data_IF_727444240519
#
_entry.id   IF_727444240519
#
_cell.length_a   1.000
_cell.length_b   1.000
_cell.length_c   1.000
_cell.angle_alpha   90.00
_cell.angle_beta   90.00
_cell.angle_gamma   90.00
#
_symmetry.space_group_name_H-M   'P 1'
#
loop_
_entity.id
_entity.type
_entity.pdbx_description
1 polymer ?
#
# COMPACT_ATOMS: atom_id res chain seq x y z
N UNK A 1 -1.19 18.04 -9.73
CA UNK A 1 -0.85 17.35 -8.82
C UNK A 1 -0.60 15.98 -8.28
N UNK A 2 -1.13 15.30 -8.92
CA UNK A 2 -1.18 13.73 -9.03
C UNK A 2 0.20 13.15 -9.67
N UNK A 3 0.87 14.06 -10.86
CA UNK A 3 1.51 13.34 -11.86
C UNK A 3 3.60 13.87 -11.04
N UNK A 4 3.36 15.00 -9.89
CA UNK A 4 4.88 14.99 -9.59
C UNK A 4 4.32 14.33 -8.27
N UNK A 5 4.25 13.49 -7.73
CA UNK A 5 4.12 12.22 -6.84
C UNK A 5 4.57 11.50 -7.29
N UNK A 6 4.67 10.59 -8.81
CA UNK A 6 5.09 9.61 -8.83
C UNK A 6 5.81 9.64 -9.94
N UNK A 7 6.70 10.79 -10.30
CA UNK A 7 8.02 11.14 -11.19
C UNK A 7 9.10 9.94 -11.37
N UNK A 8 9.55 9.07 -11.79
CA UNK A 8 10.07 8.00 -11.72
C UNK A 8 11.45 8.14 -10.56
N UNK A 9 12.60 9.46 -10.81
CA UNK A 9 13.39 9.81 -9.67
C UNK A 9 12.88 10.02 -8.10
N UNK A 10 11.47 10.38 -8.06
CA UNK A 10 10.82 10.19 -6.61
C UNK A 10 10.53 8.82 -6.11
N UNK A 11 10.20 7.75 -7.00
CA UNK A 11 9.98 6.26 -6.96
C UNK A 11 11.48 5.93 -6.55
N UNK A 12 11.73 6.37 -7.30
CA UNK A 12 13.70 5.36 -7.22
C UNK A 12 14.68 6.05 -5.65
N UNK A 13 13.92 7.16 -4.98
CA UNK A 13 14.25 7.75 -3.93
C UNK A 13 13.43 6.93 -3.15
N UNK A 14 12.03 6.85 -2.79
CA UNK A 14 11.18 5.92 -1.80
C UNK A 14 11.88 4.78 -1.98
N UNK A 15 12.45 3.87 -3.17
CA UNK A 15 12.60 2.70 -3.07
C UNK A 15 13.89 2.14 -2.48
N UNK A 16 15.02 3.61 -2.45
CA UNK A 16 16.07 3.81 -1.63
C UNK A 16 16.19 3.67 0.22
N UNK A 17 14.97 4.30 0.19
CA UNK A 17 14.88 4.79 1.31
C UNK A 17 14.32 3.72 2.52
N UNK A 18 15.35 3.53 3.59
CA UNK A 18 14.86 1.89 4.22
C UNK A 18 13.88 2.24 5.36
N UNK A 19 13.96 3.26 5.39
CA UNK A 19 11.91 3.47 6.32
C UNK A 19 10.75 3.47 5.65
N UNK A 20 10.40 2.91 4.28
CA UNK A 20 10.32 2.96 3.10
C UNK A 20 9.65 1.34 3.15
N UNK A 21 8.94 0.56 2.69
CA UNK A 21 8.30 -0.75 2.08
C UNK A 21 7.17 -0.77 1.21
N UNK A 22 8.07 -1.35 -0.24
CA UNK A 22 7.22 -1.14 -1.06
C UNK A 22 6.42 -2.90 -1.79
N UNK A 23 5.37 -3.20 -2.01
CA UNK A 23 4.79 -4.14 -1.99
C UNK A 23 4.40 -4.31 -3.24
N UNK A 24 4.33 -5.44 -4.42
CA UNK A 24 4.43 -5.59 -5.79
C UNK A 24 3.27 -6.83 -5.91
N UNK A 25 2.37 -6.99 -6.18
CA UNK A 25 1.17 -8.11 -6.80
C UNK A 25 1.81 -8.07 -8.18
N UNK A 26 2.21 -9.23 -8.66
CA UNK A 26 2.68 -9.53 -9.88
C UNK A 26 1.40 -10.85 -10.71
N UNK A 27 1.39 -10.90 -11.94
CA UNK A 27 0.51 -11.41 -12.41
C UNK A 27 1.42 -12.82 -13.22
N UNK A 28 1.15 -14.23 -13.35
CA UNK A 28 2.18 -15.14 -14.57
C UNK A 28 2.53 -14.29 -15.04
N UNK A 29 2.65 -13.29 -16.12
CA UNK A 29 2.94 -12.51 -17.01
C UNK A 29 3.76 -11.63 -16.48
N UNK A 30 4.43 -11.40 -15.58
CA UNK A 30 5.01 -10.72 -14.80
C UNK A 30 4.47 -8.73 -15.02
N UNK A 31 3.02 -8.91 -15.74
CA UNK A 31 2.67 -7.52 -15.23
C UNK A 31 2.32 -7.11 -13.75
N UNK A 32 1.94 -6.21 -13.35
CA UNK A 32 1.65 -5.58 -12.00
C UNK A 32 0.27 -5.67 -12.10
N UNK A 33 -0.21 -6.51 -10.86
CA UNK A 33 -1.74 -6.63 -10.92
C UNK A 33 -2.28 -5.34 -9.35
N UNK A 34 -1.04 -5.14 -8.46
CA UNK A 34 -0.93 -3.94 -7.25
C UNK A 34 0.16 -3.90 -6.88
N UNK A 35 -0.42 -2.63 -5.81
CA UNK A 35 0.92 -2.15 -5.72
C UNK A 35 0.98 -1.50 -4.16
N UNK A 36 1.67 -1.57 -3.08
CA UNK A 36 1.51 -1.34 -1.59
C UNK A 36 2.64 -0.33 -1.37
N UNK A 37 2.26 0.72 -0.49
CA UNK A 37 3.41 0.90 -0.05
C UNK A 37 3.42 1.53 1.69
N UNK A 38 4.24 1.68 2.68
CA UNK A 38 3.76 1.77 4.25
C UNK A 38 5.71 2.25 4.15
N UNK A 39 5.33 3.77 5.17
CA UNK A 39 6.32 4.26 5.05
C UNK A 39 6.69 4.78 7.32
N UNK A 40 7.61 4.34 7.84
CA UNK A 40 7.98 4.49 9.09
C UNK A 40 8.24 5.60 9.39
N UNK A 41 8.00 6.33 10.32
CA UNK A 41 8.46 7.81 10.46
C UNK A 41 9.63 7.65 11.90
N UNK A 42 10.27 8.55 12.05
CA UNK A 42 11.31 8.60 13.33
C UNK A 42 10.67 8.09 14.97
N UNK A 43 9.60 8.29 15.04
CA UNK A 43 9.22 7.51 15.92
C UNK A 43 8.50 5.93 16.22
N UNK A 44 8.83 5.53 15.11
CA UNK A 44 8.41 4.13 14.67
C UNK A 44 6.93 3.88 14.46
N UNK A 45 6.33 4.51 13.98
CA UNK A 45 4.62 4.99 13.76
C UNK A 45 4.46 4.54 11.94
N UNK A 46 3.81 3.55 11.82
CA UNK A 46 4.14 2.81 10.45
C UNK A 46 2.52 3.48 9.77
N UNK A 47 2.92 4.34 8.84
CA UNK A 47 1.72 4.30 7.60
C UNK A 47 1.47 4.01 6.07
N UNK A 48 0.04 2.75 6.29
CA UNK A 48 0.25 3.01 4.59
C UNK A 48 -0.19 4.16 3.89
N UNK A 49 0.32 4.43 3.20
CA UNK A 49 0.61 5.46 2.37
C UNK A 49 -0.80 5.25 0.55
N UNK A 50 -0.21 3.93 0.45
CA UNK A 50 -0.55 3.80 -1.10
C UNK A 50 -1.11 1.88 -0.78
N UNK A 51 -2.44 2.13 -1.18
CA UNK A 51 -2.97 0.45 -1.51
C UNK A 51 -3.18 0.66 -2.99
N UNK A 52 -3.27 0.68 -4.17
CA UNK A 52 -3.79 -0.01 -5.43
C UNK A 52 -3.63 -1.40 -6.01
N UNK A 53 -5.12 -1.47 -6.56
CA UNK A 53 -5.64 -2.64 -7.73
C UNK A 53 -5.62 -2.47 -8.91
N UNK A 54 -5.45 -3.02 -9.76
CA UNK A 54 -6.04 -2.99 -10.87
C UNK A 54 -7.43 -3.44 -10.97
N UNK A 55 -8.36 -2.88 -11.62
CA UNK A 55 -9.79 -2.55 -11.87
C UNK A 55 -10.08 -4.18 -12.08
N UNK A 56 -9.54 -4.75 -12.76
CA UNK A 56 -9.74 -6.33 -13.34
C UNK A 56 -9.60 -7.38 -12.14
N UNK A 57 -9.05 -7.12 -10.91
CA UNK A 57 -8.39 -7.86 -9.51
C UNK A 57 -9.81 -7.45 -8.71
N UNK A 58 -10.62 -6.72 -8.52
CA UNK A 58 -11.45 -6.60 -7.60
C UNK A 58 -12.16 -7.38 -7.55
N UNK A 59 -12.24 -7.74 -6.03
CA UNK A 59 -12.82 -8.96 -5.98
C UNK A 59 -12.48 -10.23 -5.33
N UNK A 60 -11.34 -10.15 -6.25
CA UNK A 60 -10.57 -11.55 -6.25
C UNK A 60 -9.08 -12.09 -4.76
N UNK A 61 -9.47 -10.92 -3.71
CA UNK A 61 -8.98 -10.81 -2.55
C UNK A 61 -7.48 -10.41 -2.92
N UNK A 62 -6.58 -10.03 -4.15
CA UNK A 62 -5.37 -9.62 -4.06
C UNK A 62 -4.84 -8.23 -3.11
N UNK A 63 -6.23 -7.57 -2.86
CA UNK A 63 -6.20 -6.03 -1.76
C UNK A 63 -5.79 -6.86 -0.49
N UNK A 64 -6.40 -8.04 -0.38
CA UNK A 64 -6.37 -8.27 0.94
C UNK A 64 -4.87 -9.06 1.78
N UNK A 65 -4.69 -9.83 0.16
CA UNK A 65 -3.32 -10.28 -0.04
C UNK A 65 -1.91 -9.17 -0.06
N UNK A 66 -2.17 -8.17 -0.55
CA UNK A 66 -1.56 -7.33 -0.64
C UNK A 66 -0.84 -6.39 0.97
N UNK A 67 -2.49 -6.41 1.63
CA UNK A 67 -2.69 -6.07 3.01
C UNK A 67 -2.07 -6.91 3.98
N UNK A 68 -2.10 -8.10 3.64
CA UNK A 68 -1.54 -8.99 4.43
C UNK A 68 -0.04 -8.56 4.47
N UNK A 69 0.62 -8.90 3.34
CA UNK A 69 2.02 -8.96 3.10
C UNK A 69 2.83 -7.59 3.71
N UNK A 70 2.05 -6.08 4.09
CA UNK A 70 2.33 -4.88 4.32
C UNK A 70 2.41 -5.17 6.35
N UNK A 71 1.27 -6.16 6.60
CA UNK A 71 1.08 -5.71 8.35
C UNK A 71 2.50 -7.04 8.47
N UNK A 72 2.49 -8.18 7.57
CA UNK A 72 3.73 -9.65 7.87
C UNK A 72 5.09 -8.81 8.28
N UNK A 73 5.30 -7.60 6.96
CA UNK A 73 6.53 -6.79 7.28
C UNK A 73 6.92 -6.18 8.47
N UNK A 74 5.69 -6.17 8.99
CA UNK A 74 5.70 -4.77 9.77
C UNK A 74 5.55 -5.35 11.37
N UNK A 75 5.57 -7.09 11.17
CA UNK A 75 4.96 -7.88 12.43
C UNK A 75 5.93 -6.94 13.96
N UNK A 76 5.21 -7.03 14.85
CA UNK A 76 5.95 -6.24 15.66
C UNK A 76 5.77 -4.84 16.39
N UNK A 77 4.63 -3.97 15.25
CA UNK A 77 4.47 -3.03 15.38
C UNK A 77 2.73 -3.04 15.70
N UNK A 78 2.21 -2.18 16.88
CA UNK A 78 0.73 -2.17 17.55
C UNK A 78 0.09 -1.95 16.44
N UNK A 79 0.22 -0.89 15.62
CA UNK A 79 -0.58 -0.89 14.40
C UNK A 79 -0.26 -0.01 13.05
N UNK A 80 -0.83 -0.08 12.30
CA UNK A 80 -0.93 0.81 11.31
C UNK A 80 -1.50 1.67 10.91
N UNK A 81 -1.20 3.08 10.64
CA UNK A 81 -2.28 3.97 10.23
C UNK A 81 -2.64 3.65 8.91
N UNK A 82 -3.70 4.66 8.57
CA UNK A 82 -3.85 5.02 7.31
C UNK A 82 -4.97 6.31 6.93
N UNK A 83 -4.73 6.85 5.87
CA UNK A 83 -5.84 7.49 5.38
C UNK A 83 -6.68 7.60 4.26
N UNK A 84 -7.92 8.22 3.90
CA UNK A 84 -8.52 7.34 2.74
C UNK A 84 -9.26 8.32 2.60
N UNK A 85 -10.02 9.06 1.67
CA UNK A 85 -10.62 10.36 0.95
C UNK A 85 -12.23 10.10 1.22
N UNK A 86 -12.71 10.95 2.31
CA UNK A 86 -14.16 11.28 2.21
C UNK A 86 -14.98 10.90 0.94
N UNK A 87 -15.91 10.16 1.19
CA UNK A 87 -16.77 9.49 -0.26
C UNK A 87 -16.00 7.85 -0.85
N UNK A 88 -14.81 8.00 -0.19
CA UNK A 88 -14.29 6.48 -0.83
C UNK A 88 -14.85 5.23 -0.33
N UNK A 89 -15.99 4.97 -0.68
CA UNK A 89 -17.01 4.27 0.78
C UNK A 89 -16.60 3.02 0.14
N UNK A 90 -15.80 2.34 -0.89
CA UNK A 90 -15.20 1.53 -1.10
C UNK A 90 -14.40 0.81 -0.11
N UNK A 91 -13.25 1.69 -0.63
CA UNK A 91 -11.79 1.89 0.01
C UNK A 91 -12.27 1.69 2.23
N UNK A 92 -13.11 2.48 2.45
CA UNK A 92 -13.46 2.87 3.97
C UNK A 92 -13.97 1.47 4.50
N UNK A 93 -15.03 1.07 3.62
CA UNK A 93 -15.50 -0.47 3.55
C UNK A 93 -14.67 -1.54 4.01
N UNK A 94 -13.48 -1.61 2.77
CA UNK A 94 -12.65 -2.55 3.11
C UNK A 94 -11.82 -2.48 4.02
N UNK A 95 -11.11 -1.26 4.39
CA UNK A 95 -10.26 -1.08 5.46
C UNK A 95 -10.68 -1.85 7.04
N UNK A 96 -12.39 -1.09 7.03
CA UNK A 96 -12.89 -1.44 8.18
C UNK A 96 -13.71 -2.73 8.38
N UNK A 97 -13.09 -3.72 7.42
CA UNK A 97 -13.36 -5.18 7.61
C UNK A 97 -12.32 -5.65 8.03
N UNK A 98 -10.99 -5.07 7.82
CA UNK A 98 -9.84 -5.52 8.42
C UNK A 98 -8.63 -5.14 9.02
N UNK A 99 -9.60 -3.80 9.91
CA UNK A 99 -8.92 -3.22 11.18
C UNK A 99 -9.59 -1.86 11.42
#
# INVERSE_FOLDING_TARGET
LSDDKHAPDKLAAELADDDKMSFVAERPDGSIAGYAMAAMDDRGDVMLDRLHIEPEEYGSGLATDLLHAVLAAHAGIASIALEVIEGNDRAIAFYRKHG
#
